data_IF_604797990900
#
_entry.id   IF_604797990900
#
_cell.length_a   1.000
_cell.length_b   1.000
_cell.length_c   1.000
_cell.angle_alpha   90.00
_cell.angle_beta   90.00
_cell.angle_gamma   90.00
#
_symmetry.space_group_name_H-M   'P 1'
#
loop_
_entity.id
_entity.type
_entity.pdbx_description
1 polymer ?
#
# COMPACT_ATOMS: atom_id res chain seq x y z
N UNK A 1 -0.89 21.00 -28.28
CA UNK A 1 0.68 20.64 -28.06
C UNK A 1 1.22 21.19 -26.86
N UNK A 2 0.75 21.19 -25.70
CA UNK A 2 1.80 21.94 -24.71
C UNK A 2 2.73 20.73 -23.84
N UNK A 3 4.08 20.88 -24.64
CA UNK A 3 5.00 20.48 -23.59
C UNK A 3 5.30 20.95 -22.61
N UNK A 4 4.51 21.00 -21.47
CA UNK A 4 4.64 20.99 -20.03
C UNK A 4 5.82 19.95 -19.17
N UNK A 5 7.29 21.03 -19.95
CA UNK A 5 8.38 20.75 -19.01
C UNK A 5 8.45 21.20 -17.84
N UNK A 6 8.47 20.45 -17.20
CA UNK A 6 7.87 20.54 -15.61
C UNK A 6 9.60 20.60 -15.42
N UNK A 7 9.93 21.91 -14.76
CA UNK A 7 11.35 21.71 -14.18
C UNK A 7 11.55 20.28 -13.01
N UNK A 8 12.54 20.37 -13.04
CA UNK A 8 13.18 19.23 -12.00
C UNK A 8 12.72 19.76 -10.90
N UNK A 9 11.79 20.07 -10.44
CA UNK A 9 11.37 20.86 -8.92
C UNK A 9 11.19 19.25 -8.03
N UNK A 10 12.40 19.50 -7.51
CA UNK A 10 12.49 18.18 -6.00
C UNK A 10 11.68 17.58 -5.72
N UNK A 11 11.18 16.65 -6.07
CA UNK A 11 9.86 15.69 -5.86
C UNK A 11 9.52 16.09 -4.16
N UNK A 12 8.57 16.30 -3.69
CA UNK A 12 8.54 16.91 -2.36
C UNK A 12 8.56 15.41 -1.71
N UNK A 13 9.56 15.16 -0.42
CA UNK A 13 9.64 13.79 -0.06
C UNK A 13 8.12 13.10 0.50
N UNK A 14 7.23 13.91 0.64
CA UNK A 14 6.22 13.24 1.00
C UNK A 14 5.51 12.28 -0.26
N UNK A 15 5.83 12.61 -1.55
CA UNK A 15 5.53 12.13 -2.92
C UNK A 15 6.28 11.03 -2.60
N UNK A 16 7.17 11.14 -3.08
CA UNK A 16 8.31 10.12 -2.70
C UNK A 16 8.03 8.92 -1.62
N UNK A 17 7.49 9.13 -0.26
CA UNK A 17 7.00 8.63 0.23
C UNK A 17 5.58 7.85 0.49
N UNK A 18 4.59 8.73 -0.34
CA UNK A 18 3.91 8.41 -0.62
C UNK A 18 3.45 7.01 -1.80
N UNK A 19 4.83 7.19 -3.18
CA UNK A 19 4.66 6.64 -4.14
C UNK A 19 5.45 5.07 -3.61
N UNK A 20 5.95 5.32 -2.30
CA UNK A 20 6.91 4.16 -1.90
C UNK A 20 6.04 3.25 -1.00
N UNK A 21 5.06 3.87 -0.33
CA UNK A 21 4.25 2.99 0.22
C UNK A 21 2.80 2.41 -0.10
N UNK A 22 2.68 3.52 -1.24
CA UNK A 22 1.33 3.00 -1.53
C UNK A 22 1.21 2.58 -3.26
N UNK A 23 0.56 1.46 -3.16
CA UNK A 23 0.58 0.55 -4.49
C UNK A 23 -0.53 0.98 -5.29
N UNK A 24 -1.41 1.55 -5.14
CA UNK A 24 -3.07 2.10 -5.67
C UNK A 24 -2.35 2.53 -6.95
N UNK A 25 -1.83 3.83 -7.09
CA UNK A 25 -1.55 4.83 -8.52
C UNK A 25 -1.21 3.94 -9.46
N UNK A 26 -0.84 2.91 -9.16
CA UNK A 26 -0.30 2.21 -10.45
C UNK A 26 -1.86 1.35 -11.07
N UNK A 27 -2.40 0.94 -10.35
CA UNK A 27 -3.91 0.28 -10.74
C UNK A 27 -4.46 0.85 -11.95
N UNK A 28 -5.28 0.64 -12.90
CA UNK A 28 -6.09 1.17 -14.01
C UNK A 28 -7.53 0.99 -13.26
N UNK A 29 -8.70 1.83 -13.11
CA UNK A 29 -9.94 1.76 -12.91
C UNK A 29 -10.15 0.98 -14.18
N UNK A 30 -11.31 -0.44 -13.69
CA UNK A 30 -11.51 -1.16 -14.07
C UNK A 30 -13.02 -0.95 -14.46
N UNK A 31 -13.80 0.09 -13.23
CA UNK A 31 -15.28 0.36 -13.86
C UNK A 31 -15.72 1.11 -15.01
N UNK A 32 -14.50 1.82 -15.79
CA UNK A 32 -14.80 2.69 -16.83
C UNK A 32 -14.64 2.02 -18.34
N UNK A 33 -15.49 2.34 -19.55
CA UNK A 33 -14.81 2.07 -20.66
C UNK A 33 -15.99 0.96 -20.79
N UNK A 34 -15.81 0.25 -22.61
CA UNK A 34 -16.14 -1.03 -23.25
C UNK A 34 -15.85 -2.34 -22.32
N UNK A 35 -16.32 -3.41 -22.93
CA UNK A 35 -16.34 -4.37 -22.54
C UNK A 35 -14.70 -4.75 -22.17
N UNK A 36 -14.20 -4.54 -23.73
CA UNK A 36 -13.35 -5.18 -24.32
C UNK A 36 -11.96 -4.38 -23.09
N UNK A 37 -12.00 -2.97 -23.35
CA UNK A 37 -11.02 -1.79 -22.47
C UNK A 37 -11.19 -2.37 -21.03
N UNK A 38 -12.46 -3.01 -20.09
CA UNK A 38 -12.36 -3.33 -19.15
C UNK A 38 -11.67 -4.49 -18.42
N UNK A 39 -11.50 -4.92 -19.63
CA UNK A 39 -11.06 -6.91 -19.75
C UNK A 39 -8.81 -6.38 -19.74
N UNK A 40 -8.88 -5.30 -20.66
CA UNK A 40 -7.57 -5.32 -21.10
C UNK A 40 -7.05 -4.52 -19.78
N UNK A 41 -7.51 -3.40 -18.87
CA UNK A 41 -7.31 -3.01 -17.56
C UNK A 41 -7.17 -3.88 -16.44
N UNK A 42 -7.92 -4.87 -16.89
CA UNK A 42 -7.91 -6.09 -15.35
C UNK A 42 -6.76 -7.32 -15.77
N UNK A 43 -6.41 -7.30 -17.25
CA UNK A 43 -5.27 -7.95 -17.25
C UNK A 43 -3.85 -7.36 -16.82
N UNK A 44 -3.99 -6.00 -17.23
CA UNK A 44 -2.64 -4.78 -16.67
C UNK A 44 -2.92 -4.71 -15.55
N UNK A 45 -4.07 -4.65 -14.42
CA UNK A 45 -3.94 -4.69 -12.92
C UNK A 45 -3.46 -5.90 -12.54
N UNK A 46 -3.63 -7.25 -13.15
CA UNK A 46 -2.95 -8.54 -12.60
C UNK A 46 -1.55 -8.42 -13.00
N UNK A 47 -1.33 -8.18 -14.28
CA UNK A 47 0.38 -8.32 -14.40
C UNK A 47 1.28 -7.34 -12.59
N UNK A 48 0.59 -6.25 -13.25
CA UNK A 48 1.28 -5.47 -11.45
C UNK A 48 1.09 -6.09 -10.93
N UNK A 49 -0.72 -6.70 -9.95
CA UNK A 49 -0.69 -7.49 -8.45
C UNK A 49 0.38 -8.14 -8.37
N UNK A 50 1.73 -8.80 -9.43
CA UNK A 50 2.48 -8.77 -8.82
C UNK A 50 3.84 -8.71 -7.93
N UNK A 51 3.56 -7.42 -7.70
CA UNK A 51 4.43 -6.21 -6.89
C UNK A 51 3.74 -5.90 -5.95
N UNK A 52 2.37 -6.26 -4.97
CA UNK A 52 2.18 -5.89 -4.36
C UNK A 52 2.52 -6.67 -3.16
N UNK A 53 3.25 -8.26 -2.97
CA UNK A 53 3.69 -8.79 -1.96
C UNK A 53 5.14 -7.69 -1.34
N UNK A 54 5.71 -7.43 -2.22
CA UNK A 54 6.33 -6.13 -2.01
C UNK A 54 6.08 -4.65 -1.51
N UNK A 55 5.08 -4.10 -1.52
CA UNK A 55 4.36 -3.33 -0.66
C UNK A 55 4.24 -3.65 0.65
N UNK A 56 3.38 -4.88 0.47
CA UNK A 56 2.87 -5.80 1.73
C UNK A 56 3.76 -5.87 2.35
N UNK A 57 5.10 -6.47 2.17
CA UNK A 57 6.61 -6.71 3.40
C UNK A 57 6.66 -5.59 3.70
N UNK A 58 6.84 -4.16 3.21
CA UNK A 58 7.11 -2.72 3.79
C UNK A 58 6.42 -2.49 4.83
N UNK A 59 4.81 -2.84 4.92
CA UNK A 59 3.46 -2.63 5.49
C UNK A 59 3.93 -3.76 6.86
N UNK A 60 4.33 -4.72 6.32
CA UNK A 60 4.40 -5.66 7.72
C UNK A 60 5.43 -5.63 8.56
N UNK A 61 6.37 -5.26 7.98
CA UNK A 61 7.72 -4.44 8.82
C UNK A 61 7.34 -3.25 9.67
N UNK A 62 6.49 -2.31 9.00
CA UNK A 62 6.24 -1.28 9.78
C UNK A 62 5.20 -1.52 10.62
N UNK A 63 4.22 -2.58 10.97
CA UNK A 63 3.05 -3.25 11.56
C UNK A 63 4.16 -3.65 12.80
N UNK A 64 5.19 -4.32 12.45
CA UNK A 64 5.96 -5.37 13.37
C UNK A 64 7.31 -4.64 14.01
N UNK A 65 7.44 -3.49 13.70
CA UNK A 65 8.53 -2.50 14.43
C UNK A 65 7.67 -1.72 15.32
N UNK A 66 6.52 -1.10 15.04
CA UNK A 66 5.73 -0.44 15.97
C UNK A 66 5.39 -1.29 17.07
N UNK A 67 4.69 -2.50 16.12
CA UNK A 67 4.34 -3.49 17.66
C UNK A 67 5.57 -3.48 18.99
N UNK A 68 6.35 -3.85 18.25
CA UNK A 68 7.82 -4.15 19.07
C UNK A 68 8.17 -2.83 20.14
N UNK A 69 8.57 -2.19 19.50
CA UNK A 69 8.57 -0.21 19.75
C UNK A 69 7.57 -0.62 21.28
N UNK A 70 6.09 -0.53 21.02
CA UNK A 70 5.30 -0.30 22.15
C UNK A 70 5.41 -1.80 22.93
N UNK A 71 6.01 -2.95 22.74
CA UNK A 71 6.23 -3.59 23.60
C UNK A 71 7.20 -3.40 24.44
N UNK A 72 8.40 -2.48 23.98
CA UNK A 72 9.80 -2.18 24.20
C UNK A 72 9.64 -1.20 25.44
N UNK A 73 8.71 -0.49 24.95
CA UNK A 73 8.39 1.15 25.99
C UNK A 73 7.24 0.86 27.21
N UNK A 74 6.43 -0.76 27.01
CA UNK A 74 5.75 -0.76 28.06
C UNK A 74 6.75 -1.79 28.87
N UNK A 75 7.72 -2.53 28.59
CA UNK A 75 8.32 -3.75 29.52
C UNK A 75 9.18 -3.09 30.07
N UNK A 76 10.20 -2.05 29.35
CA UNK A 76 11.43 -1.34 29.79
C UNK A 76 11.11 -0.08 30.36
N UNK A 77 10.79 0.65 29.94
CA UNK A 77 10.20 1.87 30.19
C UNK A 77 9.17 2.67 31.26
N UNK A 78 7.85 1.58 31.27
CA UNK A 78 6.97 1.95 32.02
C UNK A 78 6.09 2.48 31.59
N UNK A 79 6.16 3.17 30.45
CA UNK A 79 5.55 4.53 29.98
C UNK A 79 4.38 3.84 29.07
N UNK A 80 3.20 4.59 29.80
CA UNK A 80 1.89 3.91 28.96
C UNK A 80 1.60 4.77 27.87
N UNK A 81 1.91 5.74 27.80
CA UNK A 81 0.98 6.90 26.89
C UNK A 81 1.86 7.00 25.54
N UNK A 82 3.55 6.69 25.31
CA UNK A 82 4.57 6.34 23.87
C UNK A 82 3.64 4.71 23.76
N UNK A 83 3.95 3.92 24.81
CA UNK A 83 3.41 2.53 24.30
C UNK A 83 2.02 2.42 23.18
N UNK A 84 1.06 3.11 24.18
CA UNK A 84 -0.19 3.37 23.38
C UNK A 84 -0.39 3.84 22.05
N UNK A 85 0.44 5.34 21.86
CA UNK A 85 0.87 5.37 20.41
C UNK A 85 1.20 5.01 19.31
N UNK A 86 2.11 3.82 20.15
CA UNK A 86 2.88 3.10 18.84
C UNK A 86 2.08 1.91 19.02
N UNK A 87 1.29 1.35 19.97
CA UNK A 87 0.18 0.21 19.64
C UNK A 87 -1.42 1.00 18.44
N UNK A 88 -1.61 1.75 18.60
CA UNK A 88 -2.49 2.41 17.32
C UNK A 88 -1.76 2.94 16.49
N UNK A 89 -0.73 2.66 16.09
CA UNK A 89 0.05 3.23 15.00
C UNK A 89 0.56 1.87 14.14
N UNK A 90 0.88 0.54 15.08
CA UNK A 90 1.24 -0.31 14.48
C UNK A 90 -0.40 -1.02 13.79
N UNK A 91 -2.02 -0.80 14.84
CA UNK A 91 -3.11 -0.74 14.23
C UNK A 91 -3.28 -0.49 13.08
N UNK A 92 -3.25 0.61 13.23
CA UNK A 92 -3.27 1.34 11.35
C UNK A 92 -2.77 0.59 9.99
N UNK A 93 -1.56 0.84 10.86
CA UNK A 93 -0.82 -0.45 9.38
C UNK A 93 -0.32 -1.64 9.10
N UNK A 94 -1.39 -2.31 9.99
CA UNK A 94 -1.91 -3.97 9.84
C UNK A 94 -3.12 -3.52 9.23
N UNK A 95 -4.11 -2.66 9.35
CA UNK A 95 -5.88 -2.27 8.44
C UNK A 95 -4.66 -2.28 7.06
N UNK A 96 -3.71 -1.70 7.00
CA UNK A 96 -3.60 -1.35 5.65
C UNK A 96 -3.25 -2.63 5.07
N UNK A 97 -1.75 -3.63 5.86
CA UNK A 97 -1.48 -4.67 5.36
C UNK A 97 -2.23 -5.39 4.85
N UNK A 98 -3.57 -5.72 5.91
CA UNK A 98 -4.78 -6.56 5.51
C UNK A 98 -5.34 -6.11 4.07
N UNK A 99 -5.68 -5.24 4.05
CA UNK A 99 -6.54 -4.29 3.01
C UNK A 99 -6.37 -4.88 1.36
N UNK A 100 -4.28 -4.14 1.32
CA UNK A 100 -3.54 -5.08 0.27
C UNK A 100 -3.41 -6.60 0.03
N UNK A 101 -3.68 -7.12 1.38
CA UNK A 101 -3.71 -8.82 1.30
C UNK A 101 -4.92 -9.00 1.00
N UNK A 102 -6.38 -8.67 1.02
CA UNK A 102 -7.22 -8.92 0.47
C UNK A 102 -7.59 -8.69 -0.99
N UNK A 103 -6.82 -7.43 -1.94
CA UNK A 103 -6.71 -7.17 -2.99
C UNK A 103 -6.25 -8.07 -3.85
N UNK A 104 -4.71 -8.07 -2.97
CA UNK A 104 -3.62 -9.16 -3.92
C UNK A 104 -4.67 -10.62 -3.90
N UNK A 105 -4.88 -11.20 -3.05
CA UNK A 105 -6.02 -12.40 -2.85
C UNK A 105 -7.08 -12.28 -4.34
N UNK A 106 -7.34 -11.22 -4.21
CA UNK A 106 -9.00 -11.25 -5.00
C UNK A 106 -8.09 -10.92 -6.64
N UNK A 107 -6.96 -10.34 -6.97
CA UNK A 107 -6.51 -10.32 -8.42
C UNK A 107 -5.83 -12.10 -8.05
N UNK A 108 -5.36 -12.79 -7.50
CA UNK A 108 -4.98 -13.77 -7.81
C UNK A 108 -5.97 -14.97 -7.59
N UNK A 109 -7.40 -14.75 -7.32
CA UNK A 109 -8.30 -15.81 -7.38
C UNK A 109 -9.46 -15.93 -8.03
N UNK A 110 -9.81 -14.58 -8.62
CA UNK A 110 -11.00 -14.29 -9.68
C UNK A 110 -10.08 -14.69 -10.86
N UNK A 111 -9.48 -15.00 -11.63
CA UNK A 111 -8.89 -15.20 -13.20
C UNK A 111 -10.09 -14.98 -14.08
N UNK A 112 -11.49 -15.81 -13.99
CA UNK A 112 -12.33 -16.30 -14.40
C UNK A 112 -13.62 -15.71 -14.40
N UNK A 113 -13.25 -14.40 -14.16
CA UNK A 113 -14.74 -13.76 -13.49
C UNK A 113 -14.76 -13.44 -15.52
N UNK A 114 -14.35 -12.97 -16.21
CA UNK A 114 -14.53 -12.64 -17.92
C UNK A 114 -13.72 -13.12 -18.70
#
# INVERSE_FOLDING_TARGET
>A
MDDIHQPPGQEAFWHLLYRFLWPFPYFRDVTRGSLLERQQNYRYNRRMGTHLPRFMLKWACLTLFFFALGCLCEELLEIVLPAACCYVTSTWTLTIFVQLTVAWLWLQRFPELH
#
